data_IF_731911496291
#
_entry.id   IF_731911496291
#
_cell.length_a   1.000
_cell.length_b   1.000
_cell.length_c   1.000
_cell.angle_alpha   90.00
_cell.angle_beta   90.00
_cell.angle_gamma   90.00
#
_symmetry.space_group_name_H-M   'P 1'
#
loop_
_entity.id
_entity.type
_entity.pdbx_description
1 polymer ?
#
# COMPACT_ATOMS: atom_id res chain seq x y z
N UNK A 1 15.14 6.44 4.62
CA UNK A 1 14.77 5.14 4.18
C UNK A 1 13.79 4.46 5.30
N UNK A 2 13.86 4.50 6.44
CA UNK A 2 13.15 3.88 7.86
C UNK A 2 11.60 4.10 7.64
N UNK A 3 11.35 5.11 7.41
CA UNK A 3 9.63 5.65 6.66
C UNK A 3 9.12 4.75 5.99
N UNK A 4 9.95 4.84 4.93
CA UNK A 4 9.54 4.06 3.54
C UNK A 4 9.33 2.62 3.66
N UNK A 5 9.99 1.84 4.47
CA UNK A 5 9.61 0.21 5.00
C UNK A 5 8.83 0.52 6.15
N UNK A 6 8.41 1.14 7.07
CA UNK A 6 7.49 1.19 7.75
C UNK A 6 5.86 1.49 7.00
N UNK A 7 5.92 2.09 6.13
CA UNK A 7 5.11 2.46 5.03
C UNK A 7 4.36 1.06 4.26
N UNK A 8 5.66 0.29 3.59
CA UNK A 8 5.23 -0.86 2.90
C UNK A 8 4.78 -2.16 3.99
N UNK A 9 5.40 -1.73 5.31
CA UNK A 9 4.58 -2.86 6.42
C UNK A 9 3.43 -2.52 6.35
N UNK A 10 2.89 -1.31 6.34
CA UNK A 10 1.60 -0.98 6.57
C UNK A 10 0.35 -1.31 5.52
N UNK A 11 1.16 -1.59 3.95
CA UNK A 11 0.51 -1.50 2.85
C UNK A 11 0.40 -3.38 2.88
N UNK A 12 1.36 -3.90 3.43
CA UNK A 12 1.63 -5.39 3.53
C UNK A 12 0.70 -6.25 4.80
N UNK A 13 0.28 -5.24 5.85
CA UNK A 13 -0.39 -5.75 6.60
C UNK A 13 -2.30 -5.33 6.06
N UNK A 14 -1.85 -4.52 5.48
CA UNK A 14 -3.86 -4.10 4.67
C UNK A 14 -4.05 -5.22 4.13
N UNK A 15 -3.21 -5.38 3.23
CA UNK A 15 -3.33 -6.54 2.26
C UNK A 15 -3.64 -7.44 3.00
N UNK A 16 -3.01 -8.56 3.75
CA UNK A 16 -2.88 -9.72 4.77
C UNK A 16 -4.37 -9.44 5.31
N UNK A 17 -4.37 -9.05 6.08
CA UNK A 17 -5.67 -8.32 6.94
C UNK A 17 -7.47 -8.81 6.12
N UNK A 18 -7.20 -8.55 4.34
CA UNK A 18 -7.78 -7.85 3.39
C UNK A 18 -7.86 -9.91 2.69
N UNK A 19 -6.81 -10.05 2.45
CA UNK A 19 -6.62 -11.74 2.14
C UNK A 19 -7.40 -12.72 3.64
N UNK A 20 -7.27 -12.52 4.76
CA UNK A 20 -7.65 -13.17 5.98
C UNK A 20 -9.39 -12.60 6.07
N UNK A 21 -9.43 -11.23 5.74
CA UNK A 21 -11.05 -11.54 6.14
C UNK A 21 -11.92 -12.25 4.54
N UNK A 22 -11.56 -12.29 3.33
CA UNK A 22 -11.85 -12.79 2.21
C UNK A 22 -11.87 -14.26 2.28
N UNK A 23 -11.03 -14.59 2.88
CA UNK A 23 -10.62 -16.55 3.11
C UNK A 23 -11.68 -17.32 4.48
N UNK A 24 -11.72 -16.16 5.45
CA UNK A 24 -12.69 -16.72 6.29
C UNK A 24 -14.29 -16.17 6.06
N UNK A 25 -14.72 -15.23 4.85
CA UNK A 25 -15.90 -15.40 4.29
C UNK A 25 -16.29 -16.18 3.45
N UNK A 26 -15.19 -16.74 2.48
CA UNK A 26 -15.32 -17.80 1.42
C UNK A 26 -15.58 -19.00 2.58
N UNK A 27 -15.30 -18.89 3.80
CA UNK A 27 -15.14 -20.36 4.28
C UNK A 27 -16.36 -20.52 5.24
N UNK A 28 -16.99 -19.20 5.49
CA UNK A 28 -18.16 -19.24 6.59
C UNK A 28 -18.99 -19.47 5.74
N UNK A 29 -19.61 -19.04 4.21
CA UNK A 29 -20.10 -19.02 3.13
C UNK A 29 -20.14 -19.60 1.67
N UNK A 30 -20.03 -20.92 1.66
CA UNK A 30 -19.68 -21.72 0.80
C UNK A 30 -20.31 -21.48 -0.71
N UNK A 31 -19.55 -21.26 -1.30
CA UNK A 31 -19.96 -21.00 -2.99
C UNK A 31 -20.48 -19.32 -3.15
N UNK A 32 -19.67 -18.40 -2.40
CA UNK A 32 -19.82 -17.14 -2.97
C UNK A 32 -18.17 -16.63 -2.96
N UNK A 33 -17.21 -17.78 -3.60
CA UNK A 33 -16.08 -17.28 -3.73
C UNK A 33 -15.39 -16.35 -4.76
N UNK A 34 -16.66 -16.40 -5.70
CA UNK A 34 -15.98 -15.94 -6.73
C UNK A 34 -16.01 -14.11 -6.04
N UNK A 35 -17.26 -14.23 -5.74
CA UNK A 35 -18.12 -12.63 -5.53
C UNK A 35 -17.12 -11.78 -4.75
N UNK A 36 -16.81 -12.42 -3.25
CA UNK A 36 -15.84 -12.21 -2.76
C UNK A 36 -14.69 -11.75 -2.52
N UNK A 37 -13.65 -12.70 -3.64
CA UNK A 37 -12.48 -12.28 -4.02
C UNK A 37 -12.45 -11.03 -4.92
N UNK A 38 -13.25 -10.98 -5.49
CA UNK A 38 -13.94 -10.00 -6.89
C UNK A 38 -13.45 -8.63 -5.81
N UNK A 39 -14.70 -8.29 -4.83
CA UNK A 39 -14.08 -7.58 -4.07
C UNK A 39 -13.17 -7.40 -3.36
N UNK A 40 -12.91 -8.28 -2.50
CA UNK A 40 -11.46 -8.12 -2.07
C UNK A 40 -10.54 -7.93 -3.23
N UNK A 41 -10.28 -8.17 -4.11
CA UNK A 41 -9.11 -7.93 -5.09
C UNK A 41 -9.01 -6.35 -5.51
N UNK A 42 -10.97 -5.74 -5.85
CA UNK A 42 -11.19 -4.50 -5.58
C UNK A 42 -10.34 -3.36 -4.86
N UNK A 43 -10.39 -3.63 -3.34
CA UNK A 43 -9.89 -3.33 -2.11
C UNK A 43 -8.71 -3.46 -2.34
N UNK A 44 -7.86 -4.18 -2.56
CA UNK A 44 -6.41 -4.21 -2.71
C UNK A 44 -5.81 -3.06 -3.51
N UNK A 45 -6.63 -3.36 -4.43
CA UNK A 45 -6.20 -2.04 -5.63
C UNK A 45 -6.34 -0.55 -5.09
N UNK A 46 -7.37 -0.49 -4.49
CA UNK A 46 -7.58 0.90 -3.90
C UNK A 46 -6.67 1.09 -2.45
N UNK A 47 -6.55 0.24 -2.03
CA UNK A 47 -5.42 0.63 -0.75
C UNK A 47 -3.99 0.80 -1.53
N UNK A 48 -3.90 -0.05 -2.35
CA UNK A 48 -2.22 0.39 -3.40
C UNK A 48 -2.50 1.93 -3.52
N UNK A 49 -3.49 2.30 -4.37
CA UNK A 49 -3.42 3.43 -4.95
C UNK A 49 -3.18 4.25 -3.82
N UNK A 50 -4.11 4.31 -2.91
CA UNK A 50 -4.09 5.33 -1.92
C UNK A 50 -2.73 5.34 -1.15
N UNK A 51 -2.11 4.46 -1.08
CA UNK A 51 -0.49 4.48 -0.35
C UNK A 51 0.38 4.99 -1.57
N UNK A 52 -0.02 5.16 -3.02
CA UNK A 52 0.91 5.83 -3.77
C UNK A 52 1.29 7.24 -3.67
N UNK A 53 0.32 8.32 -3.09
CA UNK A 53 0.39 9.27 -2.42
C UNK A 53 1.47 9.67 -1.68
N UNK A 54 1.77 8.91 -0.11
CA UNK A 54 2.88 9.11 0.58
C UNK A 54 4.10 9.19 -0.15
N UNK A 55 4.44 7.66 -1.24
CA UNK A 55 5.46 7.82 -1.40
C UNK A 55 5.92 8.38 -2.62
N UNK A 56 4.74 9.01 -3.39
CA UNK A 56 4.94 10.22 -3.70
C UNK A 56 5.60 11.39 -3.16
N UNK A 57 4.69 11.76 -2.34
CA UNK A 57 5.39 12.45 -1.28
C UNK A 57 7.08 12.76 -0.97
N UNK A 58 7.27 11.22 -0.58
CA UNK A 58 8.91 11.30 0.65
C UNK A 58 9.41 11.11 -0.93
N UNK A 59 9.30 10.85 -2.24
CA UNK A 59 10.30 10.17 -3.34
C UNK A 59 10.46 12.58 -3.42
N UNK A 60 9.68 13.33 -3.54
CA UNK A 60 9.83 14.58 -3.93
C UNK A 60 10.49 15.53 -2.95
N UNK A 61 10.40 15.20 -1.46
CA UNK A 61 10.90 15.89 -0.51
C UNK A 61 12.33 15.29 -0.82
N UNK A 62 12.67 14.06 -1.39
CA UNK A 62 14.25 13.37 -1.36
C UNK A 62 14.87 14.11 -2.14
N UNK A 63 13.86 14.21 -3.65
CA UNK A 63 14.25 14.97 -4.59
C UNK A 63 15.31 16.92 -4.46
N UNK A 64 13.99 17.06 -3.59
CA UNK A 64 14.30 18.16 -3.05
C UNK A 64 15.58 18.99 -2.54
N UNK A 65 15.83 17.87 -1.27
CA UNK A 65 16.87 17.96 -0.55
C UNK A 65 18.45 17.32 -1.46
N UNK A 66 18.18 16.82 -2.32
CA UNK A 66 19.46 16.45 -3.32
C UNK A 66 19.64 18.02 -3.77
N UNK A 67 19.47 18.21 -4.63
CA UNK A 67 19.15 19.57 -5.15
C UNK A 67 19.50 20.85 -4.12
N UNK A 68 19.64 20.90 -3.08
CA UNK A 68 19.48 21.85 -2.23
C UNK A 68 21.11 21.51 -1.96
N UNK A 69 21.71 20.90 -1.62
CA UNK A 69 22.87 19.90 -1.39
C UNK A 69 23.99 20.23 -2.08
N UNK A 70 23.41 20.20 -3.64
CA UNK A 70 24.11 20.34 -5.10
C UNK A 70 24.34 21.53 -5.01
N UNK A 71 23.39 22.54 -4.99
CA UNK A 71 24.01 24.37 -4.73
C UNK A 71 24.61 25.07 -3.60
N UNK A 72 24.90 24.14 -2.72
CA UNK A 72 25.52 24.48 -1.48
C UNK A 72 26.89 24.44 -1.52
N UNK A 73 26.99 23.20 -2.59
CA UNK A 73 28.52 22.77 -2.79
C UNK A 73 29.44 23.12 -4.00
N UNK A 74 28.88 24.09 -4.84
CA UNK A 74 28.88 25.12 -6.30
C UNK A 74 29.39 26.32 -5.76
#
# INVERSE_FOLDING_TARGET
MRRTLVELMFLALGLGVAVGIASLAVWAVPGTGRAVWTVAYGVMVIDVLLQLRPIRRAWLLDRATAQAGARADG
#
